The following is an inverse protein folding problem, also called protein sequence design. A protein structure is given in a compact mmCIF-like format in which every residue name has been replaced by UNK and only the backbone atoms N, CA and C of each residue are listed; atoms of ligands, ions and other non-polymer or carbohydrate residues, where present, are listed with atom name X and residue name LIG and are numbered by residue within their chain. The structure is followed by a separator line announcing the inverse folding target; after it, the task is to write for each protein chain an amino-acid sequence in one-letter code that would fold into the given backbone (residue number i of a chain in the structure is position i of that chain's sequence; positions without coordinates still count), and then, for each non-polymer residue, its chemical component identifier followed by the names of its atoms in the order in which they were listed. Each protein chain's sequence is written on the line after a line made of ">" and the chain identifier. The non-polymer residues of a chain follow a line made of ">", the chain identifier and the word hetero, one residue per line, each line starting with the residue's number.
data_IF_494732274583
#
_entry.id   IF_494732274583
#
_cell.length_a   1.000
_cell.length_b   1.000
_cell.length_c   1.000
_cell.angle_alpha   90.00
_cell.angle_beta   90.00
_cell.angle_gamma   90.00
#
_symmetry.space_group_name_H-M   'P 1'
#
loop_
_entity.id
_entity.type
_entity.pdbx_description
1 polymer ?
#
# COMPACT_ATOMS: atom_id res chain seq x y z
N UNK A 1 -9.57 -9.07 28.77
CA UNK A 1 -10.90 -9.27 28.70
C UNK A 1 -11.18 -9.11 27.21
N UNK A 2 -12.15 -9.81 26.15
CA UNK A 2 -12.09 -9.41 25.36
C UNK A 2 -12.97 -8.04 24.90
N UNK A 3 -12.85 -7.76 23.88
CA UNK A 3 -13.31 -6.24 23.69
C UNK A 3 -13.95 -6.70 22.51
N UNK A 4 -14.72 -5.64 21.62
CA UNK A 4 -15.61 -6.24 20.40
C UNK A 4 -16.01 -4.77 19.80
N UNK A 5 -15.37 -4.06 18.89
CA UNK A 5 -15.59 -2.84 18.02
C UNK A 5 -17.09 -3.28 16.80
N UNK A 6 -17.41 -2.63 16.47
CA UNK A 6 -18.42 -3.14 14.98
C UNK A 6 -18.71 -1.76 14.23
N UNK A 7 -18.89 -2.03 13.03
CA UNK A 7 -19.30 -0.70 11.99
C UNK A 7 -20.04 -1.30 11.40
N UNK A 8 -21.10 -0.54 10.83
CA UNK A 8 -22.25 -0.44 9.62
C UNK A 8 -21.79 0.79 8.82
N UNK A 9 -23.11 0.25 7.94
CA UNK A 9 -23.69 1.64 6.81
C UNK A 9 -24.41 3.07 7.90
N UNK A 10 -24.48 2.32 8.98
CA UNK A 10 -25.52 3.37 10.16
C UNK A 10 -24.56 3.92 11.35
N UNK A 11 -24.30 3.16 11.83
CA UNK A 11 -23.22 3.17 12.99
C UNK A 11 -21.77 2.46 12.89
N UNK A 12 -20.97 3.87 13.43
CA UNK A 12 -19.74 3.45 13.45
C UNK A 12 -18.78 3.01 14.19
N UNK A 13 -17.84 2.28 14.65
CA UNK A 13 -17.07 2.06 15.87
C UNK A 13 -17.72 1.79 16.76
N UNK A 14 -18.98 1.33 16.66
CA UNK A 14 -19.52 0.88 18.10
C UNK A 14 -19.06 -0.39 19.09
N UNK A 15 -18.69 0.25 20.54
CA UNK A 15 -18.51 -0.64 21.15
C UNK A 15 -19.43 -1.94 21.75
N UNK A 16 -19.82 -3.25 21.50
CA UNK A 16 -20.34 -3.76 21.42
C UNK A 16 -20.21 -4.86 22.63
N UNK A 17 -18.77 -4.63 23.10
CA UNK A 17 -18.19 -6.12 24.00
C UNK A 17 -19.41 -6.63 25.20
N UNK A 18 -20.45 -5.33 25.42
CA UNK A 18 -21.61 -6.26 25.83
C UNK A 18 -22.21 -7.54 25.33
N UNK A 19 -22.20 -7.57 24.38
CA UNK A 19 -22.90 -8.81 23.99
C UNK A 19 -22.36 -9.81 23.50
N UNK A 20 -20.79 -9.85 23.50
CA UNK A 20 -19.77 -11.24 23.90
C UNK A 20 -19.79 -12.02 25.07
N UNK A 21 -20.48 -13.45 24.17
CA UNK A 21 -20.74 -14.91 25.04
C UNK A 21 -18.98 -15.08 25.08
N UNK A 22 -18.54 -15.28 26.40
CA UNK A 22 -17.43 -16.37 26.16
C UNK A 22 -18.04 -17.94 26.44
N UNK A 23 -17.36 -18.71 25.34
CA UNK A 23 -17.70 -20.21 25.31
C UNK A 23 -16.61 -21.01 25.77
N UNK A 24 -15.48 -20.83 26.02
CA UNK A 24 -14.51 -21.74 26.17
C UNK A 24 -14.32 -22.66 25.44
N UNK A 25 -14.87 -23.04 24.25
CA UNK A 25 -14.76 -23.90 23.26
C UNK A 25 -13.70 -24.17 22.42
N UNK A 26 -12.80 -25.33 22.63
CA UNK A 26 -12.18 -25.90 22.06
C UNK A 26 -11.92 -25.79 20.41
N UNK A 27 -13.10 -25.85 20.15
CA UNK A 27 -13.71 -25.68 18.65
C UNK A 27 -14.32 -25.09 17.86
N UNK A 28 -14.61 -24.63 17.01
CA UNK A 28 -15.36 -23.85 16.13
C UNK A 28 -15.46 -24.05 14.68
N UNK A 29 -17.34 -24.49 14.24
CA UNK A 29 -16.79 -24.68 12.70
C UNK A 29 -16.98 -23.01 11.67
N UNK A 30 -17.28 -22.09 12.55
CA UNK A 30 -16.87 -20.44 12.02
C UNK A 30 -15.70 -20.04 11.61
N UNK A 31 -15.04 -19.98 13.05
CA UNK A 31 -13.58 -19.36 12.81
C UNK A 31 -12.24 -20.31 14.32
N UNK A 32 -11.75 -21.04 13.85
CA UNK A 32 -10.59 -21.88 14.53
C UNK A 32 -9.58 -21.17 14.47
N UNK A 33 -8.20 -21.47 15.16
CA UNK A 33 -7.22 -21.40 15.27
C UNK A 33 -6.97 -22.94 14.77
N UNK A 34 -5.53 -23.17 13.81
CA UNK A 34 -4.99 -23.91 13.41
C UNK A 34 -3.58 -24.43 14.13
N UNK A 35 -3.30 -23.14 15.11
CA UNK A 35 -1.77 -23.64 15.33
C UNK A 35 -0.50 -22.92 14.69
N UNK A 36 -0.80 -22.13 13.75
CA UNK A 36 0.23 -21.99 12.93
C UNK A 36 0.51 -20.61 12.57
N UNK A 37 1.47 -20.22 12.62
CA UNK A 37 1.99 -18.49 12.89
C UNK A 37 3.15 -18.20 11.34
N UNK A 38 2.58 -17.24 10.64
CA UNK A 38 2.68 -16.90 9.10
C UNK A 38 3.76 -15.77 9.59
N UNK A 39 4.01 -14.63 8.41
CA UNK A 39 4.84 -13.56 9.04
C UNK A 39 4.47 -12.66 9.39
N UNK A 40 5.09 -11.68 10.23
CA UNK A 40 5.06 -10.77 10.91
C UNK A 40 4.79 -9.78 9.86
N UNK A 41 3.88 -9.06 10.25
CA UNK A 41 3.78 -7.31 9.90
C UNK A 41 4.53 -6.29 10.03
N UNK A 42 4.79 -5.44 9.63
CA UNK A 42 5.23 -3.96 8.85
C UNK A 42 4.11 -3.18 9.69
N UNK A 43 3.23 -3.23 9.06
CA UNK A 43 1.96 -3.02 9.28
C UNK A 43 1.16 -2.22 8.17
N UNK A 44 0.73 -1.13 8.50
CA UNK A 44 -0.57 0.36 7.56
C UNK A 44 0.03 1.13 7.38
N UNK A 45 -0.46 1.48 5.91
CA UNK A 45 -0.44 3.14 5.77
C UNK A 45 -1.32 3.49 4.48
N UNK A 46 -0.33 4.93 3.92
CA UNK A 46 -1.24 5.39 2.98
C UNK A 46 -0.72 6.02 2.39
N UNK A 47 -0.26 6.40 1.03
CA UNK A 47 0.15 7.28 -0.12
C UNK A 47 0.24 8.89 0.46
N UNK A 48 1.34 9.73 -0.02
CA UNK A 48 1.20 10.63 0.25
C UNK A 48 1.00 11.22 -1.26
N UNK A 49 0.30 12.44 -1.88
CA UNK A 49 0.19 12.90 -3.03
C UNK A 49 -0.04 14.59 -2.96
N UNK A 50 -0.07 15.03 -3.86
CA UNK A 50 -0.57 16.28 -3.79
C UNK A 50 -1.83 16.96 -3.78
N UNK A 51 -2.67 15.90 -4.84
CA UNK A 51 -4.15 16.43 -4.50
C UNK A 51 -5.27 15.91 -3.24
N UNK A 52 -4.40 14.86 -2.22
CA UNK A 52 -4.32 14.99 -0.74
C UNK A 52 -4.14 15.89 -0.23
N UNK A 53 -2.95 16.72 -0.46
CA UNK A 53 -2.42 17.88 0.16
C UNK A 53 -3.36 18.89 0.14
N UNK A 54 -3.04 19.38 -0.88
CA UNK A 54 -4.11 20.24 -1.40
C UNK A 54 -5.38 20.76 -0.71
N UNK A 55 -6.04 19.86 -0.59
CA UNK A 55 -7.54 19.93 0.42
C UNK A 55 -7.50 20.55 1.73
N UNK A 56 -5.98 19.75 2.48
CA UNK A 56 -5.85 19.87 3.78
C UNK A 56 -5.60 21.92 4.08
N UNK A 57 -5.12 22.36 2.98
CA UNK A 57 -4.86 23.84 3.39
C UNK A 57 -5.92 24.51 2.73
N UNK A 58 -7.66 23.80 2.68
CA UNK A 58 -8.72 24.78 3.01
C UNK A 58 -9.16 24.58 3.87
N UNK A 59 -9.06 23.46 4.78
CA UNK A 59 -9.48 23.65 6.53
C UNK A 59 -8.79 24.61 6.85
N UNK A 60 -8.59 24.49 8.40
CA UNK A 60 -8.63 24.98 9.90
C UNK A 60 -7.13 24.59 10.25
N UNK A 61 -6.56 24.67 10.92
CA UNK A 61 -5.37 24.51 11.18
C UNK A 61 -5.74 23.23 12.12
N UNK A 62 -6.47 23.45 13.08
CA UNK A 62 -7.08 22.60 13.76
C UNK A 62 -7.84 20.66 13.18
N UNK A 63 -8.53 21.56 12.61
CA UNK A 63 -9.58 20.44 11.40
C UNK A 63 -8.13 19.36 10.92
N UNK A 64 -7.17 20.18 9.75
CA UNK A 64 -5.63 19.35 9.82
C UNK A 64 -5.10 18.80 10.41
N UNK A 65 -4.63 19.29 11.78
CA UNK A 65 -3.92 18.28 12.76
C UNK A 65 -5.24 17.34 13.02
N UNK A 66 -6.54 17.66 13.24
CA UNK A 66 -7.32 16.26 13.46
C UNK A 66 -7.39 14.75 12.57
N UNK A 67 -7.10 15.30 11.39
CA UNK A 67 -7.29 14.59 10.18
C UNK A 67 -5.87 13.87 10.08
N UNK A 68 -4.56 14.81 9.98
CA UNK A 68 -3.33 13.66 10.14
C UNK A 68 -3.23 12.94 11.26
N UNK A 69 -3.52 13.49 12.65
CA UNK A 69 -3.48 12.64 13.98
C UNK A 69 -4.72 10.98 13.80
N UNK A 70 -5.72 11.64 12.99
CA UNK A 70 -6.39 10.39 13.00
C UNK A 70 -5.43 9.22 11.82
N UNK A 71 -5.54 9.33 11.14
CA UNK A 71 -4.61 8.74 10.50
C UNK A 71 -2.70 8.23 10.70
N UNK A 72 -2.26 8.81 11.81
CA UNK A 72 -0.63 7.97 12.22
C UNK A 72 -0.63 7.94 13.73
N UNK A 73 -1.97 9.04 14.52
CA UNK A 73 -1.41 8.55 15.75
C UNK A 73 -1.11 7.04 16.64
N UNK A 74 -0.49 6.81 17.08
CA UNK A 74 -0.34 4.84 17.93
C UNK A 74 -1.91 4.88 18.30
N UNK A 75 -2.59 5.92 18.88
CA UNK A 75 -3.77 6.04 19.24
C UNK A 75 -5.32 5.90 18.72
N UNK A 76 -4.50 5.96 16.92
CA UNK A 76 -5.44 5.79 16.12
C UNK A 76 -5.40 5.05 14.96
N UNK A 77 -5.22 5.84 13.72
CA UNK A 77 -5.04 4.21 12.84
C UNK A 77 -3.50 3.65 12.77
N UNK A 78 -2.99 4.75 13.37
CA UNK A 78 -1.01 4.08 13.80
C UNK A 78 -0.52 3.78 12.28
N UNK A 79 -0.36 4.46 10.93
CA UNK A 79 -0.29 4.30 9.78
C UNK A 79 1.36 4.79 10.10
N UNK A 80 2.09 3.20 9.85
CA UNK A 80 3.41 2.87 9.84
C UNK A 80 4.25 2.80 8.91
N UNK A 81 3.67 2.44 7.45
CA UNK A 81 4.27 2.06 6.55
C UNK A 81 3.93 3.03 5.44
N UNK A 82 4.18 4.53 4.88
CA UNK A 82 3.84 5.03 3.85
C UNK A 82 4.26 4.90 2.78
N UNK A 83 3.87 5.21 1.84
CA UNK A 83 4.41 5.46 -0.23
C UNK A 83 4.16 7.02 0.10
N UNK A 84 5.15 7.64 -0.38
CA UNK A 84 5.67 8.55 -1.31
C UNK A 84 5.76 8.58 -3.15
N UNK A 85 5.53 9.53 -4.01
CA UNK A 85 5.97 9.31 -5.04
C UNK A 85 7.23 9.94 -5.57
N UNK A 86 8.20 9.15 -6.46
CA UNK A 86 9.18 10.23 -7.23
C UNK A 86 8.94 10.59 -8.05
N UNK A 87 9.08 12.27 -7.99
CA UNK A 87 8.27 13.14 -9.06
C UNK A 87 6.78 13.25 -9.09
N UNK A 88 6.21 13.35 -10.14
CA UNK A 88 5.03 13.32 -10.19
C UNK A 88 4.41 12.01 -10.28
N UNK A 89 3.27 11.82 -9.59
CA UNK A 89 2.01 10.91 -9.88
C UNK A 89 0.72 11.32 -10.90
N UNK A 90 0.00 10.64 -10.87
CA UNK A 90 -1.58 10.98 -10.96
C UNK A 90 -2.34 11.33 -10.74
N UNK A 91 -2.04 11.54 -9.46
CA UNK A 91 -2.68 12.54 -8.22
C UNK A 91 -1.48 13.88 -7.39
N UNK A 92 -1.18 14.07 -8.97
CA UNK A 92 -0.67 15.48 -8.82
C UNK A 92 -0.84 16.62 -9.61
N UNK A 93 -0.61 17.94 -9.06
CA UNK A 93 -1.68 19.04 -9.71
C UNK A 93 -1.13 18.99 -10.90
N UNK A 94 0.25 18.77 -11.32
CA UNK A 94 0.91 19.04 -12.16
C UNK A 94 1.62 17.72 -12.82
N UNK A 95 2.71 17.83 -14.08
CA UNK A 95 2.91 16.57 -14.49
C UNK A 95 5.01 17.33 -14.61
N UNK A 96 5.46 17.04 -13.62
CA UNK A 96 7.59 17.15 -13.12
C UNK A 96 8.14 15.92 -12.93
N UNK A 97 8.99 15.83 -12.79
CA UNK A 97 10.80 14.91 -12.66
C UNK A 97 11.01 16.11 -11.42
N UNK A 98 12.23 15.81 -11.00
CA UNK A 98 12.90 16.40 -10.56
C UNK A 98 14.39 16.83 -10.76
N UNK A 99 14.67 16.44 -12.43
CA UNK A 99 15.28 17.30 -13.24
C UNK A 99 14.98 16.86 -14.55
N UNK A 100 14.36 17.67 -15.06
CA UNK A 100 13.83 18.14 -17.06
C UNK A 100 14.81 19.04 -17.62
N UNK A 101 16.34 18.97 -17.55
CA UNK A 101 17.22 19.63 -18.13
C UNK A 101 17.91 18.43 -18.98
N UNK A 102 17.58 18.34 -20.29
CA UNK A 102 17.86 17.54 -21.36
C UNK A 102 19.27 17.18 -21.57
N UNK A 103 19.48 16.29 -21.16
CA UNK A 103 20.95 15.95 -21.74
C UNK A 103 22.05 15.96 -20.33
N UNK A 104 20.95 15.90 -18.82
CA UNK A 104 21.83 16.53 -17.98
C UNK A 104 21.90 15.05 -17.24
N UNK A 105 22.75 14.43 -17.94
CA UNK A 105 23.42 13.27 -16.98
C UNK A 105 24.06 12.87 -15.93
N UNK A 106 24.73 14.09 -15.54
CA UNK A 106 25.60 14.34 -14.27
C UNK A 106 24.67 15.19 -12.95
N UNK A 107 23.66 15.29 -13.70
CA UNK A 107 22.25 15.67 -12.49
C UNK A 107 22.90 17.09 -11.45
N UNK A 108 22.74 17.69 -12.25
CA UNK A 108 23.68 19.51 -11.91
C UNK A 108 22.36 19.91 -11.69
N UNK A 109 21.32 19.98 -12.26
CA UNK A 109 20.02 20.90 -11.84
C UNK A 109 19.09 19.98 -11.48
N UNK A 110 19.44 19.11 -10.60
CA UNK A 110 18.34 18.23 -9.96
C UNK A 110 17.61 18.99 -8.80
N UNK A 111 16.81 18.76 -8.19
CA UNK A 111 15.80 19.79 -7.82
C UNK A 111 14.58 18.98 -6.45
N UNK A 112 14.44 19.20 -5.56
CA UNK A 112 13.25 18.50 -5.06
C UNK A 112 12.25 19.84 -4.52
N UNK A 113 12.56 21.20 -4.91
CA UNK A 113 11.88 22.19 -4.48
C UNK A 113 10.31 22.34 -4.71
N UNK A 114 9.82 21.75 -5.79
CA UNK A 114 8.52 21.21 -5.84
C UNK A 114 7.92 20.87 -4.67
N UNK A 115 8.76 19.88 -4.07
CA UNK A 115 8.15 18.78 -3.17
C UNK A 115 8.10 19.91 -1.68
N UNK A 116 8.92 20.67 -1.85
CA UNK A 116 9.19 21.53 -0.40
C UNK A 116 8.07 22.14 -0.32
N UNK A 117 6.80 22.54 -0.90
CA UNK A 117 5.79 22.95 -1.27
C UNK A 117 4.25 22.35 -0.70
N UNK A 118 4.73 21.09 -1.06
CA UNK A 118 3.13 19.89 -1.27
C UNK A 118 3.79 19.15 -0.12
N UNK A 119 4.51 17.60 -1.13
CA UNK A 119 5.09 16.15 -0.18
C UNK A 119 5.34 16.67 1.31
N UNK A 120 6.40 17.55 1.44
CA UNK A 120 7.83 17.55 2.21
C UNK A 120 7.22 17.93 3.58
N UNK A 121 5.93 19.10 3.10
CA UNK A 121 5.31 19.77 4.80
C UNK A 121 3.94 18.73 4.45
N UNK A 122 3.68 17.58 3.99
CA UNK A 122 2.69 16.63 4.09
C UNK A 122 3.15 15.34 5.17
N UNK A 123 4.37 15.25 4.79
CA UNK A 123 5.13 13.69 5.04
C UNK A 123 5.83 14.47 6.62
N UNK A 124 6.06 15.26 6.87
CA UNK A 124 6.54 16.29 8.17
C UNK A 124 5.48 16.30 9.02
N UNK A 125 4.19 16.65 8.90
CA UNK A 125 2.90 16.66 9.12
C UNK A 125 2.53 15.46 9.26
N UNK A 126 2.77 14.31 9.15
CA UNK A 126 2.62 13.01 9.71
C UNK A 126 3.82 12.40 10.66
N UNK A 127 5.00 13.09 10.51
CA UNK A 127 6.08 12.29 11.43
C UNK A 127 5.72 12.95 13.08
N UNK A 128 5.10 14.00 13.45
CA UNK A 128 4.64 15.13 14.16
C UNK A 128 3.87 13.95 15.09
N UNK A 129 3.26 12.82 14.69
CA UNK A 129 2.67 11.98 15.54
C UNK A 129 3.44 10.34 15.23
N UNK A 130 3.72 9.76 13.79
CA UNK A 130 4.23 8.72 13.43
C UNK A 130 6.14 9.13 13.19
N UNK A 131 6.70 9.59 13.80
CA UNK A 131 8.62 9.66 13.63
C UNK A 131 9.19 8.67 13.27
N UNK A 132 8.59 7.55 13.22
CA UNK A 132 9.56 6.33 13.32
C UNK A 132 8.43 5.73 12.09
N UNK A 133 8.07 6.48 10.81
CA UNK A 133 6.98 5.72 10.31
C UNK A 133 8.08 5.48 9.21
N UNK A 134 8.08 3.88 8.61
CA UNK A 134 8.80 3.61 7.54
C UNK A 134 8.19 4.69 6.11
N UNK A 135 9.35 5.21 5.44
CA UNK A 135 8.63 5.83 3.79
C UNK A 135 8.92 4.55 2.49
N UNK A 136 8.03 4.39 1.97
CA UNK A 136 8.70 3.44 0.56
C UNK A 136 8.44 4.35 -0.87
N UNK A 137 9.36 4.70 -1.70
CA UNK A 137 8.93 5.92 -2.72
C UNK A 137 9.07 4.61 -3.84
N UNK A 138 8.38 5.32 -5.11
CA UNK A 138 8.15 5.08 -6.16
C UNK A 138 8.28 5.58 -7.62
N UNK A 139 8.54 5.78 -8.23
CA UNK A 139 8.53 6.67 -9.14
C UNK A 139 7.42 6.47 -10.79
N UNK A 140 6.86 7.36 -11.32
CA UNK A 140 5.35 6.99 -12.12
C UNK A 140 6.04 7.09 -13.64
N UNK A 141 7.21 8.00 -13.87
CA UNK A 141 8.00 8.52 -14.70
C UNK A 141 9.31 8.56 -14.62
N UNK A 142 10.08 8.15 -15.45
CA UNK A 142 11.34 9.15 -15.73
C UNK A 142 11.32 10.17 -15.78
N UNK A 143 12.32 11.14 -15.94
CA UNK A 143 12.43 12.57 -16.91
C UNK A 143 12.55 12.63 -18.11
N UNK A 144 11.64 13.19 -18.44
CA UNK A 144 10.86 13.27 -19.78
C UNK A 144 11.77 12.70 -21.09
N UNK A 145 13.17 13.52 -21.08
CA UNK A 145 13.93 13.38 -21.79
C UNK A 145 14.89 12.03 -21.89
N UNK A 146 14.77 11.46 -20.61
CA UNK A 146 15.00 10.41 -20.78
C UNK A 146 14.22 8.96 -21.04
N UNK A 147 13.18 9.62 -22.34
CA UNK A 147 11.67 8.79 -22.27
C UNK A 147 11.56 8.53 -24.00
N UNK A 148 11.07 7.74 -24.39
CA UNK A 148 10.81 7.60 -25.76
C UNK A 148 9.12 6.97 -25.48
N UNK A 149 8.26 8.09 -26.16
CA UNK A 149 8.76 9.33 -26.74
C UNK A 149 9.12 10.37 -25.39
N UNK A 150 9.24 11.52 -25.48
CA UNK A 150 9.59 12.56 -24.52
C UNK A 150 8.59 13.51 -23.44
N UNK A 151 8.18 12.11 -23.33
CA UNK A 151 6.38 12.82 -22.31
C UNK A 151 6.55 11.55 -20.93
N UNK A 152 5.76 12.35 -20.30
CA UNK A 152 5.62 11.61 -18.71
C UNK A 152 4.44 10.28 -18.97
N UNK A 153 3.39 10.78 -19.86
CA UNK A 153 3.13 9.62 -20.06
C UNK A 153 3.48 8.21 -21.07
N UNK A 154 2.86 7.59 -21.26
CA UNK A 154 3.29 6.16 -22.04
C UNK A 154 4.74 6.08 -22.07
N UNK A 155 5.01 5.06 -23.05
CA UNK A 155 6.39 4.81 -23.31
C UNK A 155 7.40 4.44 -22.11
N UNK A 156 8.75 4.12 -22.60
CA UNK A 156 9.65 3.40 -22.58
C UNK A 156 10.80 4.29 -22.15
N UNK A 157 11.87 3.93 -20.92
CA UNK A 157 12.77 4.60 -20.87
C UNK A 157 13.85 4.00 -22.03
N UNK A 158 15.12 5.03 -22.84
CA UNK A 158 15.70 4.90 -23.73
C UNK A 158 16.81 4.12 -22.97
N UNK A 159 17.44 3.15 -23.49
CA UNK A 159 18.14 2.33 -23.36
C UNK A 159 19.26 2.67 -23.70
N UNK A 160 19.87 3.29 -23.09
CA UNK A 160 21.49 3.38 -23.33
C UNK A 160 22.18 3.17 -21.89
N UNK A 161 23.65 3.32 -21.86
CA UNK A 161 24.37 3.20 -20.37
C UNK A 161 24.31 4.56 -20.13
N UNK A 162 24.07 5.60 -20.79
CA UNK A 162 24.67 7.10 -20.26
C UNK A 162 22.76 7.31 -19.59
N UNK A 163 22.28 7.27 -20.09
CA UNK A 163 20.70 7.37 -20.00
C UNK A 163 20.08 6.30 -18.30
N UNK A 164 21.43 5.17 -18.29
CA UNK A 164 20.78 4.09 -17.52
C UNK A 164 21.68 4.40 -16.06
N UNK A 165 22.55 5.11 -16.41
CA UNK A 165 23.80 5.85 -15.35
C UNK A 165 23.29 7.16 -14.63
N UNK A 166 22.76 7.47 -15.65
CA UNK A 166 21.66 9.27 -15.02
C UNK A 166 20.51 8.73 -14.45
N UNK A 167 19.81 7.53 -14.69
CA UNK A 167 18.30 7.39 -14.10
C UNK A 167 18.73 7.00 -12.85
N UNK A 168 19.88 6.02 -12.46
CA UNK A 168 19.94 5.20 -11.40
C UNK A 168 21.13 6.33 -10.23
N UNK A 169 21.73 7.79 -10.91
CA UNK A 169 21.81 8.74 -10.43
C UNK A 169 20.99 9.48 -9.77
N UNK A 170 20.22 9.57 -10.28
CA UNK A 170 18.31 10.08 -9.81
C UNK A 170 18.01 9.74 -8.62
N UNK A 171 17.95 8.57 -8.66
CA UNK A 171 17.53 8.00 -8.16
C UNK A 171 18.60 8.10 -6.13
N UNK A 172 19.95 7.77 -6.26
CA UNK A 172 20.73 8.63 -5.16
C UNK A 172 20.69 9.68 -4.77
N UNK A 173 19.81 10.85 -5.51
CA UNK A 173 20.11 11.92 -5.45
C UNK A 173 18.60 12.73 -4.73
N UNK A 174 17.68 11.95 -4.62
CA UNK A 174 16.22 11.68 -4.31
C UNK A 174 16.39 11.58 -3.24
N UNK A 175 17.09 10.17 -2.98
CA UNK A 175 17.13 9.61 -1.10
C UNK A 175 17.88 10.55 -0.51
N UNK A 176 19.19 11.04 -1.05
CA UNK A 176 19.76 12.03 -0.22
C UNK A 176 19.44 13.68 -0.14
N UNK A 177 18.51 13.93 -0.97
CA UNK A 177 17.63 14.92 -1.01
C UNK A 177 16.66 15.38 0.00
N UNK A 178 15.46 13.73 0.04
CA UNK A 178 15.01 14.34 1.29
C UNK A 178 15.48 13.52 2.90
N UNK A 179 16.74 12.68 3.03
CA UNK A 179 17.26 12.52 3.76
C UNK A 179 17.82 14.35 4.18
N UNK A 180 18.36 15.06 3.42
CA UNK A 180 18.42 16.47 3.89
C UNK A 180 17.37 16.87 4.60
N UNK A 181 16.54 17.12 4.36
CA UNK A 181 14.84 17.26 4.72
C UNK A 181 14.30 16.91 5.87
N UNK A 182 14.99 15.55 6.49
CA UNK A 182 14.80 14.80 7.76
C UNK A 182 13.66 13.74 7.62
N UNK A 183 13.27 13.36 6.18
CA UNK A 183 12.79 12.16 5.45
C UNK A 183 13.86 11.31 5.51
N UNK A 184 13.50 9.92 5.84
CA UNK A 184 14.40 8.85 5.63
C UNK A 184 13.26 8.08 4.51
N UNK A 185 14.01 7.85 3.25
CA UNK A 185 13.21 6.91 2.17
C UNK A 185 14.24 5.68 2.70
N UNK A 186 13.10 4.95 3.42
CA UNK A 186 13.50 3.37 3.60
C UNK A 186 13.45 2.30 2.41
N UNK A 187 12.59 2.38 1.42
CA UNK A 187 12.74 1.40 0.07
C UNK A 187 12.83 2.18 -1.16
N UNK A 188 13.18 2.10 -1.91
CA UNK A 188 13.40 2.48 -3.43
C UNK A 188 12.33 1.31 -3.99
N UNK A 189 11.24 1.55 -5.21
CA UNK A 189 10.45 0.56 -5.64
C UNK A 189 10.53 1.53 -7.34
N UNK A 190 11.21 0.73 -7.82
CA UNK A 190 12.50 0.97 -9.15
C UNK A 190 11.50 1.55 -10.21
N UNK A 191 9.91 1.45 -10.45
CA UNK A 191 8.84 1.90 -11.23
C UNK A 191 7.51 1.70 -10.90
N UNK A 192 6.85 2.33 -10.70
CA UNK A 192 5.37 2.27 -10.44
C UNK A 192 4.80 1.77 -11.70
N UNK A 193 3.72 0.59 -11.36
CA UNK A 193 3.40 -0.19 -12.26
C UNK A 193 3.81 -0.23 -13.37
N UNK A 194 4.78 -1.29 -13.83
CA UNK A 194 5.46 -1.32 -14.87
C UNK A 194 5.15 -1.77 -16.15
N UNK A 195 4.27 -2.49 -16.04
CA UNK A 195 3.17 -2.77 -17.22
C UNK A 195 2.37 -2.00 -18.02
N UNK A 196 1.91 -1.00 -17.01
CA UNK A 196 1.28 -0.02 -17.61
C UNK A 196 1.73 1.37 -18.58
N UNK A 197 1.06 0.91 -19.50
CA UNK A 197 1.77 2.55 -20.69
C UNK A 197 0.28 3.50 -20.91
N UNK A 198 0.05 4.22 -19.92
CA UNK A 198 -1.04 5.06 -19.16
C UNK A 198 -1.05 6.76 -20.13
N UNK A 199 -1.83 7.42 -20.13
CA UNK A 199 -2.54 8.61 -20.09
C UNK A 199 -2.03 9.26 -19.09
N UNK A 200 -2.08 8.92 -17.79
CA UNK A 200 -0.97 9.40 -17.07
C UNK A 200 0.56 9.30 -17.10
N UNK A 201 1.47 10.09 -15.45
CA UNK A 201 3.16 9.43 -15.98
C UNK A 201 3.00 7.96 -15.37
N UNK A 202 4.10 7.24 -16.78
CA UNK A 202 4.21 6.05 -16.81
C UNK A 202 5.65 5.31 -17.63
N UNK A 203 5.75 4.62 -17.04
CA UNK A 203 6.64 4.20 -17.88
C UNK A 203 7.14 2.65 -18.04
N UNK A 204 7.16 1.77 -19.28
CA UNK A 204 6.81 0.28 -19.84
C UNK A 204 8.17 -0.11 -19.09
N UNK A 205 8.20 -1.32 -18.67
CA UNK A 205 9.32 -1.90 -18.42
C UNK A 205 10.09 -3.22 -18.57
N UNK A 206 10.28 -3.84 -19.28
CA UNK A 206 10.42 -5.46 -19.81
C UNK A 206 11.17 -6.27 -18.00
N UNK A 207 10.96 -7.36 -18.37
CA UNK A 207 11.95 -7.71 -17.02
C UNK A 207 13.22 -7.59 -17.28
N UNK A 208 13.73 -7.89 -18.80
CA UNK A 208 15.15 -8.06 -18.91
C UNK A 208 15.86 -6.33 -18.75
N UNK A 209 15.47 -5.25 -19.03
CA UNK A 209 15.96 -4.12 -18.77
C UNK A 209 15.58 -3.93 -17.56
N UNK A 210 14.77 -4.10 -16.62
CA UNK A 210 14.53 -4.19 -14.96
C UNK A 210 15.85 -4.32 -14.40
N UNK A 211 15.92 -6.17 -14.80
CA UNK A 211 17.37 -7.02 -14.33
C UNK A 211 18.02 -6.55 -14.69
N UNK A 212 18.55 -6.14 -15.91
CA UNK A 212 19.51 -5.16 -16.10
C UNK A 212 19.95 -4.01 -15.30
N UNK A 213 19.08 -3.08 -15.17
CA UNK A 213 19.04 -1.57 -14.43
C UNK A 213 19.41 -1.82 -13.26
N UNK A 214 18.47 -2.98 -12.43
CA UNK A 214 19.07 -3.02 -11.38
C UNK A 214 20.18 -3.97 -10.89
N UNK A 215 20.69 -5.00 -11.52
CA UNK A 215 22.08 -5.47 -11.57
C UNK A 215 23.55 -4.48 -11.57
N UNK A 216 23.54 -3.82 -12.98
CA UNK A 216 24.47 -3.08 -13.35
C UNK A 216 24.60 -1.42 -13.28
N UNK A 217 23.47 -0.79 -12.82
CA UNK A 217 23.25 0.08 -12.46
C UNK A 217 22.95 0.63 -10.99
N UNK A 218 21.98 0.60 -10.95
CA UNK A 218 21.25 1.18 -9.47
C UNK A 218 21.72 0.49 -8.18
N UNK A 219 21.68 -1.21 -7.99
CA UNK A 219 22.55 -1.55 -6.89
C UNK A 219 23.59 -0.94 -6.55
N UNK A 220 24.75 -1.39 -7.59
CA UNK A 220 26.26 -0.66 -7.83
C UNK A 220 26.02 1.01 -7.17
N UNK A 221 25.29 1.77 -8.22
CA UNK A 221 25.17 3.36 -7.92
C UNK A 221 24.96 3.31 -6.15
N UNK A 222 24.01 2.30 -5.53
CA UNK A 222 23.59 2.40 -4.28
C UNK A 222 24.77 2.30 -2.89
N UNK A 223 25.28 1.34 -3.72
CA UNK A 223 26.61 0.86 -2.73
C UNK A 223 27.56 1.97 -2.29
N UNK A 224 28.29 2.59 -3.66
CA UNK A 224 28.70 3.47 -4.01
C UNK A 224 28.67 4.83 -3.45
N UNK A 225 27.44 5.12 -3.51
CA UNK A 225 26.77 6.12 -2.59
C UNK A 225 26.51 6.11 -0.91
N UNK A 226 26.79 4.71 -0.69
CA UNK A 226 26.31 4.04 0.91
C UNK A 226 25.42 4.62 1.41
N UNK A 227 24.21 4.14 0.45
CA UNK A 227 22.61 4.39 0.76
C UNK A 227 22.46 2.99 1.93
N UNK A 228 21.63 3.28 2.73
CA UNK A 228 20.85 2.11 3.47
C UNK A 228 19.80 1.84 2.95
N UNK A 229 19.10 2.45 2.46
CA UNK A 229 17.68 2.46 1.29
C UNK A 229 17.93 1.18 0.70
N UNK A 230 16.87 0.17 1.02
CA UNK A 230 16.69 -1.40 0.33
C UNK A 230 15.98 -0.70 -1.48
N UNK A 231 16.85 -1.88 -2.33
CA UNK A 231 16.12 -1.33 -3.20
C UNK A 231 15.03 -3.15 -3.37
N UNK A 232 13.35 -2.70 -3.91
CA UNK A 232 12.81 -3.29 -4.16
C UNK A 232 12.24 -3.46 -5.48
N UNK A 233 11.59 -4.65 -6.10
CA UNK A 233 11.29 -4.77 -7.37
C UNK A 233 9.41 -4.80 -6.99
N UNK A 234 9.42 -3.68 -8.35
CA UNK A 234 7.39 -3.22 -7.89
C UNK A 234 7.49 -1.79 -7.96
N UNK A 235 6.64 -0.74 -8.22
CA UNK A 235 5.04 -2.00 -7.41
C UNK A 235 4.76 -2.55 -8.78
N UNK A 236 4.44 -3.98 -8.99
CA UNK A 236 3.77 -4.90 -10.07
C UNK A 236 2.46 -4.54 -10.14
N UNK A 237 2.15 -4.63 -11.37
CA UNK A 237 0.41 -4.22 -11.32
C UNK A 237 0.42 -5.57 -12.41
N UNK A 238 0.95 -6.57 -12.56
CA UNK A 238 0.47 -7.46 -13.91
C UNK A 238 1.00 -9.15 -13.68
N UNK A 239 0.76 -9.78 -14.57
CA UNK A 239 1.22 -9.46 -15.95
C UNK A 239 -0.05 -9.83 -16.77
N UNK A 240 -1.41 -9.65 -15.83
CA UNK A 240 -2.87 -10.17 -16.32
C UNK A 240 -3.18 -9.18 -18.11
N UNK A 241 -2.60 -7.95 -17.87
CA UNK A 241 -2.49 -7.44 -19.25
C UNK A 241 -1.48 -6.46 -19.38
N UNK A 242 -1.01 -6.88 -20.13
CA UNK A 242 -0.64 -6.18 -21.49
C UNK A 242 -0.18 -7.18 -22.54
N UNK A 243 -1.61 -7.31 -23.89
CA UNK A 243 -1.22 -7.44 -25.02
C UNK A 243 -0.26 -6.07 -25.79
N UNK A 244 0.64 -6.74 -26.28
CA UNK A 244 1.93 -5.66 -27.14
C UNK A 244 1.21 -5.48 -28.26
N UNK A 245 -0.50 -5.66 -27.81
CA UNK A 245 -1.29 -5.79 -28.80
C UNK A 245 -2.84 -5.25 -29.18
N UNK A 246 -3.12 -4.25 -28.70
CA UNK A 246 -4.40 -4.23 -29.07
C UNK A 246 -5.51 -4.76 -28.72
N UNK A 247 -5.72 -5.33 -28.04
CA UNK A 247 -7.19 -6.43 -27.55
C UNK A 247 -7.68 -7.36 -28.49
N UNK A 248 -6.37 -7.73 -29.25
CA UNK A 248 -6.56 -9.47 -29.72
C UNK A 248 -5.85 -10.06 -29.61
N UNK A 249 -4.74 -10.05 -28.13
CA UNK A 249 -3.85 -10.59 -27.77
C UNK A 249 -4.27 -11.82 -26.86
N UNK A 250 -3.32 -12.94 -26.76
CA UNK A 250 -3.10 -13.78 -25.76
C UNK A 250 -3.43 -13.35 -24.56
N UNK A 251 -4.37 -13.63 -24.07
CA UNK A 251 -3.79 -13.02 -21.87
C UNK A 251 -2.72 -13.85 -21.66
N UNK A 252 -1.72 -13.08 -21.34
CA UNK A 252 -0.97 -14.35 -20.27
C UNK A 252 -1.15 -13.99 -19.10
N UNK A 253 -1.38 -14.89 -18.25
CA UNK A 253 -1.23 -15.43 -17.25
C UNK A 253 -0.75 -16.48 -16.31
N UNK A 254 0.71 -16.37 -17.03
CA UNK A 254 1.95 -16.96 -16.59
C UNK A 254 2.30 -15.70 -15.25
N UNK A 255 1.88 -15.39 -14.10
CA UNK A 255 2.04 -14.44 -13.26
C UNK A 255 3.31 -14.37 -12.51
N UNK A 256 4.41 -15.49 -12.78
CA UNK A 256 5.65 -15.51 -12.51
C UNK A 256 6.83 -15.45 -13.37
N UNK A 257 6.37 -15.46 -14.66
CA UNK A 257 7.28 -14.79 -15.59
C UNK A 257 8.29 -13.98 -15.51
N UNK A 258 7.64 -12.80 -15.55
CA UNK A 258 8.19 -11.28 -15.34
C UNK A 258 9.40 -11.31 -13.76
N UNK A 259 8.36 -12.03 -13.05
CA UNK A 259 9.87 -11.82 -11.44
C UNK A 259 10.57 -13.10 -11.28
N UNK A 260 10.36 -14.50 -12.11
CA UNK A 260 11.14 -15.35 -12.22
C UNK A 260 12.85 -14.68 -13.03
N UNK A 261 12.49 -14.05 -14.02
CA UNK A 261 13.57 -14.19 -15.17
C UNK A 261 14.36 -13.14 -14.47
N UNK A 262 14.06 -11.84 -13.14
CA UNK A 262 14.37 -11.08 -12.78
C UNK A 262 15.50 -12.06 -11.82
N UNK A 263 14.74 -12.69 -10.87
CA UNK A 263 14.81 -13.73 -9.45
C UNK A 263 16.15 -14.76 -9.92
N UNK A 264 15.78 -15.34 -11.46
CA UNK A 264 17.13 -16.50 -11.26
C UNK A 264 18.38 -15.79 -11.82
N UNK A 265 18.35 -14.56 -11.97
CA UNK A 265 19.91 -13.62 -12.05
C UNK A 265 20.37 -13.62 -10.42
N UNK A 266 20.83 -14.38 -9.87
CA UNK A 266 21.79 -13.99 -8.31
C UNK A 266 22.45 -12.85 -8.62
N UNK A 267 23.04 -11.94 -9.56
CA UNK A 267 23.45 -11.12 -9.49
C UNK A 267 22.34 -9.62 -9.30
N UNK A 268 21.24 -9.70 -10.18
CA UNK A 268 20.45 -8.56 -10.20
C UNK A 268 19.47 -8.98 -8.58
N UNK A 269 19.35 -10.36 -8.27
CA UNK A 269 18.42 -10.56 -6.55
C UNK A 269 19.34 -10.20 -5.67
N UNK A 270 20.46 -10.36 -5.91
CA UNK A 270 20.96 -9.85 -4.26
C UNK A 270 20.83 -8.19 -3.93
N UNK A 271 20.61 -7.46 -4.78
CA UNK A 271 19.90 -5.91 -4.60
C UNK A 271 18.67 -6.23 -4.36
N UNK A 272 17.67 -6.98 -4.69
CA UNK A 272 16.72 -7.03 -4.12
C UNK A 272 16.36 -7.60 -3.21
N UNK A 273 15.64 -6.59 -2.24
CA UNK A 273 15.06 -7.01 -0.78
C UNK A 273 13.92 -7.27 -0.49
N UNK A 274 12.88 -7.18 -1.33
CA UNK A 274 11.60 -7.39 -1.47
C UNK A 274 10.32 -7.10 -2.35
N UNK A 275 9.61 -7.53 -2.78
CA UNK A 275 8.61 -7.23 -4.26
C UNK A 275 7.05 -6.67 -3.71
N UNK A 276 6.82 -5.82 -4.24
CA UNK A 276 5.55 -5.25 -3.84
C UNK A 276 4.81 -5.35 -5.23
N UNK A 277 3.18 -5.62 -4.85
CA UNK A 277 2.23 -5.81 -5.60
C UNK A 277 1.00 -5.26 -5.20
N UNK A 278 0.09 -4.64 -6.64
CA UNK A 278 -0.73 -3.66 -6.85
C UNK A 278 -1.90 -5.03 -7.06
N UNK A 279 -3.55 -4.32 -7.57
CA UNK A 279 -3.83 -4.70 -8.18
C UNK A 279 -4.19 -5.89 -9.10
N UNK A 280 -4.08 -6.36 -10.23
CA UNK A 280 -4.06 -6.87 -10.80
C UNK A 280 -2.61 -8.43 -10.48
N UNK A 281 -1.97 -7.90 -9.95
CA UNK A 281 -0.73 -8.89 -8.98
C UNK A 281 -0.97 -9.45 -7.48
N UNK A 282 -2.30 -9.41 -7.38
CA UNK A 282 -3.64 -10.26 -6.79
C UNK A 282 -3.14 -11.78 -7.00
N UNK A 283 -2.82 -11.97 -8.30
CA UNK A 283 -2.77 -13.26 -8.52
C UNK A 283 -1.74 -13.60 -8.94
N UNK A 284 -0.93 -13.47 -8.69
CA UNK A 284 0.81 -13.22 -8.84
C UNK A 284 1.35 -13.50 -7.44
N UNK A 285 1.06 -12.49 -6.33
CA UNK A 285 1.84 -13.15 -4.97
C UNK A 285 2.02 -14.29 -4.53
N UNK A 286 0.67 -15.24 -4.19
CA UNK A 286 0.71 -16.46 -3.64
C UNK A 286 1.97 -17.32 -4.55
N UNK A 287 2.04 -17.35 -5.87
CA UNK A 287 3.03 -18.01 -6.60
C UNK A 287 4.39 -17.22 -6.62
N UNK A 288 4.74 -16.53 -5.78
CA UNK A 288 6.03 -15.50 -5.20
C UNK A 288 6.14 -16.24 -3.77
N UNK A 289 5.34 -16.00 -3.10
CA UNK A 289 5.41 -16.69 -1.78
C UNK A 289 5.87 -17.81 -2.23
N UNK A 290 5.04 -19.03 -2.70
CA UNK A 290 5.14 -20.49 -2.60
C UNK A 290 6.61 -20.37 -3.52
N UNK A 291 7.32 -19.84 -4.51
CA UNK A 291 8.30 -19.76 -5.14
C UNK A 291 9.93 -19.59 -4.37
N UNK A 292 9.59 -18.47 -3.75
CA UNK A 292 10.93 -17.38 -3.44
C UNK A 292 10.24 -17.03 -1.60
N UNK A 293 9.95 -18.22 -1.00
CA UNK A 293 9.66 -17.59 0.70
C UNK A 293 10.52 -16.48 1.43
N UNK A 294 11.65 -16.48 1.07
CA UNK A 294 13.19 -15.91 1.98
C UNK A 294 12.74 -14.77 1.16
N UNK A 295 12.04 -14.38 0.12
CA UNK A 295 12.11 -12.58 -0.14
C UNK A 295 10.42 -12.03 0.43
N UNK A 296 10.33 -10.71 1.17
CA UNK A 296 9.35 -10.34 1.64
C UNK A 296 8.93 -9.77 0.76
N UNK A 297 7.18 -10.14 0.90
CA UNK A 297 6.02 -9.26 0.02
C UNK A 297 5.57 -8.13 0.92
N UNK A 298 5.02 -7.39 -0.20
CA UNK A 298 4.38 -6.25 0.16
C UNK A 298 2.81 -6.10 -0.53
N UNK A 299 1.69 -5.67 0.13
CA UNK A 299 0.95 -4.68 -0.87
C UNK A 299 1.03 -3.18 -1.24
N UNK A 300 1.17 -2.80 -2.17
CA UNK A 300 2.08 -1.33 -2.23
C UNK A 300 0.87 0.06 -2.54
N UNK A 301 -0.17 -0.81 -3.34
CA UNK A 301 -1.44 0.35 -3.45
C UNK A 301 -3.08 -0.23 -3.50
N UNK A 302 -3.47 0.08 -3.00
CA UNK A 302 -4.96 -0.39 -3.21
C UNK A 302 -6.01 -0.02 -4.47
N UNK A 303 -6.70 -1.14 -5.03
CA UNK A 303 -7.61 -0.61 -5.89
C UNK A 303 -8.50 0.50 -5.58
N UNK A 304 -8.16 1.62 -6.59
CA UNK A 304 -8.55 2.98 -6.52
C UNK A 304 -10.00 3.63 -6.51
N UNK A 305 -11.23 2.39 -7.11
CA UNK A 305 -12.16 2.56 -7.32
C UNK A 305 -12.71 3.77 -8.18
N UNK A 306 -13.95 4.37 -7.97
CA UNK A 306 -14.29 5.18 -9.01
C UNK A 306 -15.17 6.59 -8.08
N UNK A 307 -14.29 6.96 -7.08
CA UNK A 307 -14.76 8.15 -6.14
C UNK A 307 -16.23 7.77 -5.60
N UNK A 308 -17.20 6.87 -5.77
CA UNK A 308 -18.29 6.48 -5.09
C UNK A 308 -18.49 6.43 -3.49
N UNK A 309 -17.00 5.71 -3.24
CA UNK A 309 -16.39 5.58 -1.91
C UNK A 309 -18.00 4.97 -1.45
N UNK A 310 -18.25 3.77 -1.86
CA UNK A 310 -19.26 2.91 -1.91
C UNK A 310 -19.00 2.03 -0.56
N UNK A 311 -20.06 1.56 0.15
CA UNK A 311 -19.85 0.47 1.29
C UNK A 311 -19.73 -0.65 0.71
N UNK A 312 -19.92 -1.07 -0.35
CA UNK A 312 -19.78 -2.38 -1.41
C UNK A 312 -18.15 -2.14 -1.63
N UNK A 313 -17.71 -1.32 -2.15
CA UNK A 313 -16.36 -0.72 -1.98
C UNK A 313 -15.47 -1.60 -1.02
N UNK A 314 -15.77 -0.45 0.07
CA UNK A 314 -15.32 -1.01 1.34
C UNK A 314 -15.56 -2.66 1.27
N UNK A 315 -16.57 -3.24 1.56
CA UNK A 315 -16.39 -4.88 1.95
C UNK A 315 -15.19 -5.43 0.61
N UNK A 316 -15.36 -4.73 -0.64
CA UNK A 316 -14.45 -5.22 -1.45
C UNK A 316 -12.71 -5.09 -1.29
N UNK A 317 -12.48 -3.94 -0.23
CA UNK A 317 -11.07 -3.31 0.02
C UNK A 317 -10.79 -4.67 1.51
N UNK A 318 -11.52 -4.74 2.24
CA UNK A 318 -11.60 -5.57 3.10
C UNK A 318 -11.07 -7.22 2.65
N UNK A 319 -11.91 -7.42 1.20
CA UNK A 319 -11.61 -8.80 0.85
C UNK A 319 -10.11 -8.82 0.54
N UNK A 320 -9.69 -7.54 -0.15
CA UNK A 320 -8.35 -7.38 -0.41
C UNK A 320 -7.30 -7.54 0.71
N UNK A 321 -7.89 -6.83 1.69
CA UNK A 321 -6.84 -7.01 2.86
C UNK A 321 -6.28 -8.31 3.63
N UNK A 322 -6.90 -9.13 3.21
CA UNK A 322 -7.13 -10.44 3.61
C UNK A 322 -6.61 -11.22 2.55
N UNK A 323 -7.26 -10.67 1.55
CA UNK A 323 -6.20 -12.07 0.70
C UNK A 323 -4.81 -11.07 0.52
N UNK A 324 -4.27 -10.17 0.24
CA UNK A 324 -3.20 -9.98 0.58
C UNK A 324 -1.97 -10.83 1.85
N UNK A 325 -2.66 -10.51 2.86
CA UNK A 325 -2.05 -10.95 3.93
C UNK A 325 -2.43 -12.40 4.20
N UNK A 326 -3.24 -12.96 3.80
CA UNK A 326 -2.62 -14.56 3.82
C UNK A 326 -1.89 -15.27 2.60
N UNK A 327 -1.61 -14.64 1.55
CA UNK A 327 -0.33 -14.47 0.89
C UNK A 327 0.87 -14.14 0.87
N UNK A 328 0.90 -13.72 1.99
CA UNK A 328 2.63 -13.30 2.74
C UNK A 328 2.85 -12.16 2.58
N UNK A 329 1.70 -11.33 2.24
CA UNK A 329 1.61 -9.34 2.61
C UNK A 329 2.54 -9.29 3.64
N UNK A 330 3.44 -8.47 3.93
CA UNK A 330 3.83 -8.44 5.67
C UNK A 330 3.67 -6.44 5.56
N UNK A 331 3.16 -5.85 4.84
CA UNK A 331 2.17 -4.44 4.63
C UNK A 331 1.41 -4.89 3.74
N UNK A 332 0.37 -3.47 4.19
CA UNK A 332 -0.97 -2.60 2.89
C UNK A 332 -0.51 -1.38 2.94
N UNK A 333 -0.44 -0.63 2.04
CA UNK A 333 -0.90 0.58 1.57
C UNK A 333 -2.25 1.15 0.95
N UNK A 334 -2.90 1.53 1.61
CA UNK A 334 -4.09 2.04 0.56
C UNK A 334 -3.57 3.48 -0.22
N UNK A 335 -4.29 3.73 -0.95
CA UNK A 335 -3.68 4.66 -2.14
C UNK A 335 -4.05 6.23 -1.68
N UNK A 336 -5.11 6.58 -1.87
CA UNK A 336 -5.55 8.30 -1.45
C UNK A 336 -5.79 8.49 -0.20
N UNK A 337 -5.06 9.26 0.64
CA UNK A 337 -5.86 9.03 2.43
C UNK A 337 -6.88 10.17 2.24
N UNK A 338 -6.61 11.43 1.29
CA UNK A 338 -7.50 12.17 1.60
C UNK A 338 -7.26 12.69 -0.01
N UNK A 339 -8.37 13.41 -0.40
CA UNK A 339 -9.08 13.71 -1.81
C UNK A 339 -9.72 14.84 -1.55
N UNK A 340 -9.95 15.70 -2.61
CA UNK A 340 -11.36 16.58 -2.21
C UNK A 340 -12.56 15.81 -3.02
N UNK A 341 -13.76 16.54 -3.48
CA UNK A 341 -14.24 15.98 -4.62
C UNK A 341 -14.05 16.37 -5.84
N UNK A 342 -13.03 16.29 -6.20
CA UNK A 342 -12.45 15.97 -8.12
C UNK A 342 -11.76 14.73 -8.01
N UNK A 343 -11.71 15.09 -9.48
CA UNK A 343 -10.82 13.96 -10.54
C UNK A 343 -9.60 13.84 -10.40
N UNK A 344 -8.14 12.95 -10.76
CA UNK A 344 -7.03 13.05 -10.91
C UNK A 344 -6.71 13.88 -12.19
N UNK A 345 -5.83 14.33 -12.62
CA UNK A 345 -5.44 15.49 -13.51
C UNK A 345 -5.84 14.57 -15.05
N UNK A 346 -5.86 13.64 -14.92
CA UNK A 346 -6.51 12.71 -16.61
C UNK A 346 -7.69 12.29 -16.82
N UNK A 347 -8.59 12.96 -15.62
CA UNK A 347 -10.05 12.55 -15.42
C UNK A 347 -10.70 11.37 -15.13
N UNK A 348 -9.96 10.44 -13.85
CA UNK A 348 -10.30 9.63 -13.64
C UNK A 348 -10.71 9.93 -11.66
N UNK A 349 -12.17 9.36 -11.06
CA UNK A 349 -12.31 10.04 -9.82
C UNK A 349 -11.99 8.54 -8.97
N UNK A 350 -11.69 8.50 -8.18
CA UNK A 350 -11.15 7.63 -6.97
C UNK A 350 -11.57 7.79 -5.56
N UNK A 351 -11.41 6.35 -4.80
CA UNK A 351 -11.72 6.66 -3.66
C UNK A 351 -10.62 7.00 -2.91
N UNK A 352 -11.31 7.35 -1.19
CA UNK A 352 -10.56 8.10 -0.38
C UNK A 352 -10.71 7.91 0.82
N UNK A 353 -10.13 8.13 2.31
CA UNK A 353 -10.12 7.42 3.21
C UNK A 353 -10.93 8.85 3.59
N UNK A 354 -10.36 10.18 3.52
CA UNK A 354 -11.26 11.13 3.49
C UNK A 354 -11.48 12.13 2.46
N UNK A 355 -13.00 12.74 2.25
CA UNK A 355 -12.68 13.59 1.32
C UNK A 355 -13.04 14.88 2.36
N UNK A 356 -12.94 16.21 1.58
CA UNK A 356 -12.53 17.40 1.97
C UNK A 356 -13.59 18.24 0.93
N UNK A 357 -14.73 18.55 0.68
CA UNK A 357 -15.60 19.10 -0.39
C UNK A 357 -14.93 20.76 -0.71
N UNK A 358 -14.49 20.39 -2.00
CA UNK A 358 -13.84 22.14 -2.55
C UNK A 358 -14.80 22.86 -2.30
N UNK A 359 -16.18 23.58 -2.23
CA UNK A 359 -16.55 24.36 -2.18
C UNK A 359 -16.95 24.74 -0.60
N UNK A 360 -17.37 23.70 0.01
CA UNK A 360 -17.36 23.59 2.04
C UNK A 360 -16.61 23.68 2.43
N UNK A 361 -15.68 22.86 2.12
CA UNK A 361 -14.58 22.22 3.31
C UNK A 361 -15.51 21.83 4.41
N UNK A 362 -16.51 20.90 3.88
CA UNK A 362 -16.81 19.53 5.04
C UNK A 362 -16.08 18.65 4.61
N UNK A 363 -15.33 17.62 5.88
CA UNK A 363 -14.45 17.00 5.99
C UNK A 363 -15.31 15.81 6.43
N UNK A 364 -15.43 14.65 5.51
CA UNK A 364 -16.20 13.24 5.70
C UNK A 364 -15.16 12.19 5.28
N UNK A 365 -15.43 11.01 6.29
CA UNK A 365 -14.68 10.05 6.86
C UNK A 365 -15.78 9.00 5.69
N UNK A 366 -14.61 7.96 4.70
CA UNK A 366 -15.63 8.00 3.81
C UNK A 366 -15.34 5.97 4.32
N UNK A 367 -16.08 5.16 4.10
CA UNK A 367 -16.63 3.29 4.09
C UNK A 367 -14.94 2.92 4.63
N UNK A 368 -13.97 3.11 3.50
CA UNK A 368 -13.20 2.23 3.49
C UNK A 368 -11.55 2.74 4.70
N UNK A 369 -12.35 4.27 5.29
CA UNK A 369 -11.32 4.93 6.71
C UNK A 369 -11.80 3.68 7.59
N UNK A 370 -13.29 3.41 7.61
CA UNK A 370 -13.64 2.32 8.48
C UNK A 370 -12.57 1.02 8.37
N UNK A 371 -12.84 0.51 7.51
CA UNK A 371 -12.28 -0.66 7.09
C UNK A 371 -11.16 -0.76 7.58
N UNK A 372 -10.13 0.37 6.86
CA UNK A 372 -7.90 0.67 7.39
C UNK A 372 -8.10 0.71 8.89
N UNK A 373 -9.39 1.29 9.52
CA UNK A 373 -9.05 1.77 11.51
C UNK A 373 -9.53 0.34 11.48
N UNK A 374 -10.44 -0.74 11.39
CA UNK A 374 -10.66 -1.90 11.77
C UNK A 374 -9.17 -3.15 11.79
N UNK A 375 -8.41 -2.58 10.68
CA UNK A 375 -6.88 -3.23 10.75
C UNK A 375 -6.04 -2.59 11.93
N UNK A 376 -5.41 -1.67 10.84
CA UNK A 376 -4.36 -0.41 11.07
C UNK A 376 -4.28 -0.05 12.70
N UNK A 377 -5.62 0.18 13.59
CA UNK A 377 -5.64 0.70 15.20
C UNK A 377 -4.95 -0.66 15.71
N UNK A 378 -5.89 -1.68 15.76
CA UNK A 378 -5.47 -2.88 16.48
C UNK A 378 -4.90 -3.98 16.43
N UNK A 379 -4.23 -4.20 15.05
CA UNK A 379 -2.98 -4.91 14.66
C UNK A 379 -1.90 -4.49 14.25
N UNK A 380 -1.41 -4.46 15.32
CA UNK A 380 0.45 -3.61 15.77
C UNK A 380 1.02 -4.12 14.97
N UNK A 381 2.73 -3.02 14.45
CA UNK A 381 3.76 -3.76 14.15
C UNK A 381 4.32 -4.98 14.50
N UNK A 382 4.41 -5.85 14.05
CA UNK A 382 5.27 -6.82 14.64
C UNK A 382 4.23 -8.07 14.79
N UNK A 383 2.81 -7.61 14.37
CA UNK A 383 1.96 -8.61 14.85
C UNK A 383 1.99 -9.89 13.51
N UNK A 384 1.87 -11.12 14.00
CA UNK A 384 1.96 -12.47 13.31
C UNK A 384 0.72 -12.83 12.68
N UNK A 385 0.54 -12.84 11.58
CA UNK A 385 -0.61 -13.59 11.00
C UNK A 385 -0.82 -15.02 11.49
N UNK A 386 -1.97 -15.46 11.64
CA UNK A 386 -2.12 -16.87 11.82
C UNK A 386 -2.71 -17.62 11.51
N UNK A 387 -2.50 -18.88 11.58
CA UNK A 387 -3.41 -20.41 10.79
C UNK A 387 -5.16 -20.35 11.53
N UNK A 388 -5.87 -20.39 10.70
CA UNK A 388 -7.38 -20.15 10.38
C UNK A 388 -7.96 -21.07 9.83
N UNK A 389 -8.95 -22.00 10.33
CA UNK A 389 -10.35 -23.00 9.56
C UNK A 389 -11.68 -22.45 9.91
N UNK A 390 -12.74 -23.20 9.03
CA UNK A 390 -14.04 -22.97 9.20
C UNK A 390 -14.83 -21.95 7.60
N UNK A 391 -15.56 -21.85 8.16
CA UNK A 391 -16.77 -21.29 7.37
C UNK A 391 -16.36 -19.70 6.79
N UNK A 392 -15.46 -19.47 7.69
CA UNK A 392 -15.42 -17.72 8.39
C UNK A 392 -14.01 -17.30 7.15
N UNK A 393 -12.98 -18.06 7.24
CA UNK A 393 -11.58 -18.27 7.14
C UNK A 393 -11.26 -17.17 5.57
N UNK A 394 -12.73 -16.94 4.63
CA UNK A 394 -12.48 -15.84 3.83
C UNK A 394 -13.16 -14.90 3.77
N UNK A 395 -14.18 -14.44 4.76
CA UNK A 395 -14.36 -13.83 5.81
C UNK A 395 -13.62 -12.54 7.19
N UNK A 396 -12.84 -13.63 7.40
CA UNK A 396 -11.87 -13.50 8.44
C UNK A 396 -10.49 -13.22 8.35
N UNK A 397 -9.97 -12.82 9.77
CA UNK A 397 -8.46 -13.12 9.42
C UNK A 397 -7.80 -12.55 11.14
N UNK A 398 -7.10 -13.74 11.64
CA UNK A 398 -6.47 -13.37 13.11
C UNK A 398 -4.71 -13.20 13.24
N UNK A 399 -4.41 -12.44 14.04
CA UNK A 399 -3.47 -11.71 14.21
C UNK A 399 -2.96 -12.23 15.47
N UNK A 400 -1.51 -12.31 16.19
CA UNK A 400 -1.18 -12.28 17.50
C UNK A 400 -0.02 -10.99 17.70
N UNK A 401 -0.81 -10.24 18.29
CA UNK A 401 -0.06 -8.57 18.92
C UNK A 401 1.62 -8.89 19.25
N UNK A 402 2.48 -8.35 19.45
CA UNK A 402 3.66 -8.17 20.21
C UNK A 402 3.23 -8.56 21.84
N UNK A 403 2.28 -7.75 22.04
CA UNK A 403 2.06 -7.85 23.63
C UNK A 403 1.24 -9.24 23.94
N UNK A 404 1.32 -10.29 23.02
CA UNK A 404 0.20 -11.21 22.88
C UNK A 404 -0.91 -11.39 22.70
N UNK A 405 -1.59 -10.19 22.95
CA UNK A 405 -3.01 -10.40 22.73
C UNK A 405 -3.16 -10.85 21.05
N UNK A 406 -4.93 -11.52 21.31
CA UNK A 406 -4.97 -12.08 19.79
C UNK A 406 -5.77 -10.77 19.44
N UNK A 407 -5.96 -10.37 18.09
CA UNK A 407 -6.99 -9.81 16.58
C UNK A 407 -7.64 -10.24 16.23
N UNK A 408 -8.70 -10.85 16.25
CA UNK A 408 -9.80 -11.25 15.04
C UNK A 408 -10.40 -10.21 14.22
N UNK A 409 -10.31 -9.79 12.83
CA UNK A 409 -10.76 -9.25 12.43
C UNK A 409 -12.03 -9.97 11.24
N UNK A 410 -13.01 -9.20 11.58
CA UNK A 410 -14.55 -10.63 10.57
C UNK A 410 -15.18 -9.24 10.10
N UNK A 411 -15.43 -9.53 8.55
CA UNK A 411 -16.48 -9.19 7.89
C UNK A 411 -17.92 -10.33 7.80
N UNK A 412 -19.28 -9.30 7.98
CA UNK A 412 -20.31 -9.67 7.37
C UNK A 412 -20.60 -9.15 6.54
N UNK A 413 -20.30 -10.18 4.73
CA UNK A 413 -20.98 -8.96 3.95
C UNK A 413 -22.35 -9.46 3.10
N UNK A 414 -23.08 -9.87 3.95
CA UNK A 414 -24.44 -10.57 3.63
C UNK A 414 -25.33 -9.66 4.37
N UNK A 415 -26.63 -9.67 3.54
CA UNK A 415 -27.49 -8.67 4.24
C UNK A 415 -28.39 -9.22 5.33
N UNK A 416 -28.14 -10.14 6.05
CA UNK A 416 -28.71 -10.50 7.29
C UNK A 416 -28.03 -10.83 7.64
N UNK A 417 -27.86 -11.07 9.72
CA UNK A 417 -27.68 -11.06 10.68
C UNK A 417 -26.57 -12.76 10.88
N UNK A 418 -25.65 -13.02 11.31
CA UNK A 418 -24.85 -14.34 11.10
C UNK A 418 -24.34 -14.51 12.79
N UNK A 419 -24.82 -15.55 13.13
CA UNK A 419 -23.63 -16.24 14.09
C UNK A 419 -22.70 -16.35 13.81
N UNK A 420 -21.66 -16.16 14.68
CA UNK A 420 -20.05 -16.14 14.45
C UNK A 420 -19.59 -16.32 15.66
N UNK A 421 -18.66 -17.66 16.07
CA UNK A 421 -18.12 -18.31 17.28
C UNK A 421 -16.32 -17.95 16.58
N UNK A 422 -15.58 -17.57 17.45
CA UNK A 422 -14.22 -17.82 17.37
C UNK A 422 -13.25 -18.68 18.72
N UNK A 423 -12.63 -19.80 18.37
CA UNK A 423 -11.81 -20.67 18.82
C UNK A 423 -10.56 -20.68 18.95
N UNK A 424 -10.18 -20.48 19.66
CA UNK A 424 -8.23 -20.67 20.30
C UNK A 424 -8.16 -22.23 21.12
N UNK A 425 -8.25 -23.28 20.48
CA UNK A 425 -7.65 -24.71 21.12
C UNK A 425 -6.94 -24.59 22.40
N UNK A 426 -5.81 -23.77 21.93
CA UNK A 426 -5.13 -23.24 22.73
C UNK A 426 -5.08 -22.76 24.17
N UNK A 427 -5.89 -21.82 24.03
CA UNK A 427 -6.22 -20.66 25.16
C UNK A 427 -8.27 -20.53 25.11
N UNK A 428 -9.00 -21.99 25.40
CA UNK A 428 -10.08 -21.32 25.50
C UNK A 428 -10.91 -20.40 25.86
N UNK A 429 -10.31 -19.77 26.87
CA UNK A 429 -10.79 -18.83 27.50
C UNK A 429 -10.87 -17.29 26.63
N UNK A 430 -10.31 -17.14 25.17
CA UNK A 430 -10.26 -16.56 24.22
C UNK A 430 -11.52 -16.98 23.17
N UNK A 431 -12.27 -17.82 23.41
CA UNK A 431 -13.11 -18.04 22.52
C UNK A 431 -14.76 -17.73 23.03
N UNK A 432 -15.07 -16.83 21.96
CA UNK A 432 -16.25 -15.87 21.86
C UNK A 432 -17.38 -16.41 20.77
N UNK A 433 -18.29 -16.21 21.37
CA UNK A 433 -19.36 -16.57 20.54
C UNK A 433 -20.25 -15.14 20.52
N UNK A 434 -21.00 -14.21 19.31
CA UNK A 434 -21.63 -12.83 19.28
C UNK A 434 -22.31 -13.32 17.73
N UNK A 435 -23.17 -12.74 17.88
CA UNK A 435 -24.24 -11.76 15.96
C UNK A 435 -23.95 -10.97 15.10
N UNK A 436 -23.27 -11.04 14.24
CA UNK A 436 -22.84 -9.99 13.73
C UNK A 436 -24.02 -9.36 12.56
N UNK A 437 -23.76 -7.71 12.77
CA UNK A 437 -24.95 -7.56 11.88
C UNK A 437 -24.97 -7.38 10.55
N UNK A 438 -25.83 -7.17 9.48
CA UNK A 438 -25.70 -7.07 8.15
C UNK A 438 -24.75 -5.98 8.02
N UNK A 439 -23.61 -6.57 6.54
CA UNK A 439 -22.93 -5.66 5.84
C UNK A 439 -21.78 -4.83 6.99
N UNK A 440 -21.45 -5.54 8.24
CA UNK A 440 -20.71 -4.95 8.89
C UNK A 440 -19.07 -5.55 8.95
N UNK A 441 -18.40 -4.68 9.44
CA UNK A 441 -17.25 -4.97 9.75
C UNK A 441 -17.18 -5.10 11.40
N UNK A 442 -16.14 -5.99 11.60
CA UNK A 442 -15.99 -6.91 13.41
C UNK A 442 -14.63 -6.66 13.68
N UNK A 443 -14.45 -5.96 14.69
CA UNK A 443 -12.85 -6.41 15.51
C UNK A 443 -12.83 -6.87 16.79
N UNK A 444 -12.38 -8.09 17.18
CA UNK A 444 -12.13 -8.83 18.72
C UNK A 444 -10.81 -8.70 18.79
N UNK A 445 -10.59 -8.20 20.19
CA UNK A 445 -9.61 -8.51 20.78
C UNK A 445 -9.26 -8.89 21.98
N UNK A 446 -8.71 -10.06 22.31
CA UNK A 446 -8.76 -11.21 22.89
C UNK A 446 -7.91 -11.67 23.94
#
# INVERSE_FOLDING_TARGET
>A
MATWIATTQTDKLVDRTSDIKATGAVSSPDLQLDGEEYQALRGFGGCFNELGWLPLQTVTDEERAQIIKELFSPDEMNFTFNRAPVGANDFSDHWYSYNETDGDYEMEHFSVAHDEETLIPYIHSAQQWQPNMQLFSSPWSPPTWMKKPKAYNYGRLVDTPENMTAYAKYFVKYVQAYAEHGIEVTQLHVQNEVFADQKFPSCLWTSDLMKTFIRDYLGPAFEEAGLDTDIWLGTLNGPEDMAFTGGYGMKLDNYNRYVDNILFDENARRYIKGIAYQWAGRDAISRTHESWPEIELIQSESECGNGENSWEYAEYIFHLINHYLRNGATAYTYWNMILDDQDSTWGWWQNSLFTITADTHEIRRNPEYYVMRHFSKYVRPGAKVLGTSGHFNSMAIAFRNPDGSVVVVAQNALDYEMPFAFADPENPERSVSVTLDPRSFNTFVL
#
